data_IF_341644521168
#
_entry.id   IF_341644521168
#
_cell.length_a   1.000
_cell.length_b   1.000
_cell.length_c   1.000
_cell.angle_alpha   90.00
_cell.angle_beta   90.00
_cell.angle_gamma   90.00
#
_symmetry.space_group_name_H-M   'P 1'
#
loop_
_entity.id
_entity.type
_entity.pdbx_description
1 polymer ?
#
# COMPACT_ATOMS: atom_id res chain seq x y z
N UNK A 1 -22.60 -0.97 0.33
CA UNK A 1 -22.45 0.62 -0.34
C UNK A 1 -23.66 2.01 -0.05
N UNK A 2 -23.53 2.89 0.76
CA UNK A 2 -24.34 3.80 0.95
C UNK A 2 -24.57 4.32 -0.42
N UNK A 3 -25.35 5.43 -0.11
CA UNK A 3 -25.66 6.06 -1.89
C UNK A 3 -24.80 7.46 -1.62
N UNK A 4 -24.42 7.82 -0.23
CA UNK A 4 -23.83 8.68 -0.11
C UNK A 4 -22.10 8.58 -0.08
N UNK A 5 -21.69 7.27 -0.21
CA UNK A 5 -20.16 6.79 -0.70
C UNK A 5 -20.15 6.76 -2.57
N UNK A 6 -21.44 6.22 -3.04
CA UNK A 6 -21.79 5.88 -4.43
C UNK A 6 -21.79 7.78 -4.76
N UNK A 7 -22.02 8.41 -4.38
CA UNK A 7 -22.14 10.38 -5.01
C UNK A 7 -20.53 10.72 -4.85
N UNK A 8 -19.90 10.81 -3.88
CA UNK A 8 -18.44 10.66 -3.51
C UNK A 8 -17.35 10.17 -4.34
N UNK A 9 -18.06 9.68 -5.40
CA UNK A 9 -17.57 8.93 -6.61
C UNK A 9 -16.64 7.34 -5.57
N UNK A 10 -16.86 6.97 -4.67
CA UNK A 10 -16.48 5.82 -4.34
C UNK A 10 -16.88 4.15 -4.81
N UNK A 11 -15.78 3.68 -5.18
CA UNK A 11 -15.69 2.60 -6.24
C UNK A 11 -15.65 1.36 -5.15
N UNK A 12 -16.61 0.42 -4.45
CA UNK A 12 -16.59 -1.10 -4.27
C UNK A 12 -15.25 -1.87 -4.41
N UNK A 13 -14.61 -2.04 -3.35
CA UNK A 13 -13.40 -2.79 -4.21
C UNK A 13 -13.09 -4.30 -3.31
N UNK A 14 -14.05 -5.48 -3.38
CA UNK A 14 -14.20 -6.28 -3.00
C UNK A 14 -14.87 -6.76 -2.17
N UNK A 15 -15.37 -7.51 -0.49
CA UNK A 15 -16.97 -7.85 -0.48
C UNK A 15 -17.77 -8.37 -1.04
N UNK A 16 -17.73 -9.22 -2.00
CA UNK A 16 -18.79 -9.81 -2.97
C UNK A 16 -18.15 -11.25 -2.99
N UNK A 17 -18.69 -12.40 -3.04
CA UNK A 17 -18.36 -13.98 -3.16
C UNK A 17 -18.12 -13.50 -4.98
N UNK A 18 -16.86 -13.83 -4.90
CA UNK A 18 -16.31 -14.54 -6.11
C UNK A 18 -15.48 -13.17 -6.93
N UNK A 19 -15.60 -12.52 -6.12
CA UNK A 19 -14.49 -10.78 -6.64
C UNK A 19 -13.05 -10.67 -6.08
N UNK A 20 -12.27 -10.92 -6.78
CA UNK A 20 -10.86 -10.77 -6.22
C UNK A 20 -10.21 -9.05 -6.41
N UNK A 21 -10.19 -8.62 -5.06
CA UNK A 21 -9.68 -7.33 -4.91
C UNK A 21 -8.49 -6.79 -5.82
N UNK A 22 -8.22 -7.45 -5.65
CA UNK A 22 -6.28 -7.16 -6.51
C UNK A 22 -6.78 -7.04 -7.70
N UNK A 23 -7.52 -8.04 -8.62
CA UNK A 23 -7.90 -7.87 -10.39
C UNK A 23 -8.71 -6.68 -10.39
N UNK A 24 -10.18 -6.05 -9.25
CA UNK A 24 -10.42 -5.48 -9.52
C UNK A 24 -9.85 -3.76 -9.54
N UNK A 25 -8.74 -4.09 -8.91
CA UNK A 25 -7.74 -2.72 -8.53
C UNK A 25 -7.01 -2.66 -9.53
N UNK A 26 -6.50 -3.85 -10.43
CA UNK A 26 -5.40 -3.90 -11.37
C UNK A 26 -6.52 -3.50 -13.00
N UNK A 27 -7.69 -4.07 -12.89
CA UNK A 27 -8.38 -3.46 -13.80
C UNK A 27 -8.60 -1.77 -13.81
N UNK A 28 -9.17 -1.24 -12.65
CA UNK A 28 -9.30 -0.01 -12.71
C UNK A 28 -8.27 1.01 -12.83
N UNK A 29 -6.82 0.70 -12.61
CA UNK A 29 -5.85 1.19 -12.67
C UNK A 29 -5.37 1.32 -14.28
N UNK A 30 -5.49 -0.21 -15.25
CA UNK A 30 -5.33 -0.29 -16.68
C UNK A 30 -6.68 0.71 -17.33
N UNK A 31 -7.68 0.40 -16.54
CA UNK A 31 -9.08 1.62 -17.42
C UNK A 31 -9.14 2.87 -17.31
N UNK A 32 -8.26 3.03 -16.10
CA UNK A 32 -8.47 5.06 -16.17
C UNK A 32 -7.65 5.78 -16.18
N UNK A 33 -7.51 6.69 -17.16
CA UNK A 33 -6.07 7.10 -17.69
C UNK A 33 -5.54 8.08 -16.38
N UNK A 34 -6.44 8.45 -15.66
CA UNK A 34 -5.84 9.42 -14.11
C UNK A 34 -6.68 8.70 -12.94
N UNK A 35 -5.80 7.70 -12.32
CA UNK A 35 -6.42 7.10 -10.91
C UNK A 35 -5.39 7.06 -9.82
N UNK A 36 -5.23 7.36 -8.83
CA UNK A 36 -4.38 7.25 -7.66
C UNK A 36 -5.00 6.01 -6.54
N UNK A 37 -4.76 5.38 -6.92
CA UNK A 37 -4.72 4.41 -5.43
C UNK A 37 -3.95 4.39 -3.96
N UNK A 38 -4.43 4.59 -2.92
CA UNK A 38 -4.04 4.64 -1.84
C UNK A 38 -4.16 3.70 -0.99
N UNK A 39 -3.41 2.56 -0.73
CA UNK A 39 -3.24 1.86 0.47
C UNK A 39 -2.34 1.94 1.37
N UNK A 40 -3.06 1.49 2.66
CA UNK A 40 -1.72 1.93 3.94
C UNK A 40 -1.60 -0.15 4.53
N UNK A 41 -0.68 -0.76 3.79
CA UNK A 41 -0.40 -2.07 3.78
C UNK A 41 -0.18 -2.46 5.22
N UNK A 42 0.24 -2.36 6.16
CA UNK A 42 0.00 -2.20 7.66
C UNK A 42 -1.33 -2.95 7.99
N UNK A 43 -2.60 -2.27 7.32
CA UNK A 43 -3.80 -2.61 7.44
C UNK A 43 -4.95 -3.20 8.55
N UNK A 44 -4.37 -3.19 9.99
CA UNK A 44 -4.80 -3.89 10.39
C UNK A 44 -4.45 -2.67 11.87
N UNK A 45 -5.29 -2.69 13.15
CA UNK A 45 -5.69 -1.63 14.10
C UNK A 45 -4.96 -2.21 15.53
N UNK A 46 -3.97 -3.44 15.16
CA UNK A 46 -2.76 -3.66 16.33
C UNK A 46 -1.85 -4.20 15.40
N UNK A 47 -0.43 -3.25 16.06
CA UNK A 47 0.81 -2.92 15.57
C UNK A 47 1.26 -4.34 15.15
N UNK A 48 1.58 -4.42 13.35
CA UNK A 48 2.28 -5.65 12.71
C UNK A 48 3.24 -5.56 11.96
N UNK A 49 4.44 -6.46 11.92
CA UNK A 49 5.11 -6.66 10.97
C UNK A 49 5.28 -6.70 9.72
N UNK A 50 3.80 -8.10 9.20
CA UNK A 50 3.55 -8.43 8.28
C UNK A 50 2.22 -7.36 7.63
N UNK A 51 3.11 -6.51 6.90
CA UNK A 51 2.27 -5.70 6.07
C UNK A 51 1.08 -6.78 4.60
N UNK A 52 0.28 -6.33 4.91
CA UNK A 52 -0.72 -7.00 3.53
C UNK A 52 -0.10 -6.98 2.20
N UNK A 53 0.45 -7.58 1.54
CA UNK A 53 1.24 -7.96 0.19
C UNK A 53 -0.08 -7.38 -1.09
N UNK A 54 -1.23 -7.46 -0.67
CA UNK A 54 -1.99 -6.46 -1.63
C UNK A 54 -1.82 -5.89 -2.53
N UNK A 55 -1.13 -5.01 -2.37
CA UNK A 55 -0.74 -3.51 -3.31
C UNK A 55 0.07 -4.25 -3.85
N UNK A 56 0.88 -4.90 -3.79
CA UNK A 56 1.98 -5.45 -4.53
C UNK A 56 1.82 -5.90 -5.16
N UNK A 57 0.76 -7.01 -5.63
CA UNK A 57 0.18 -7.82 -6.35
C UNK A 57 -0.67 -6.65 -7.56
N UNK A 58 -1.31 -5.52 -6.32
CA UNK A 58 -2.28 -5.00 -7.77
C UNK A 58 -1.02 -3.91 -8.33
N UNK A 59 -0.25 -3.56 -7.78
CA UNK A 59 1.11 -2.66 -9.02
C UNK A 59 1.66 -3.83 -9.74
N UNK A 60 2.16 -4.64 -9.20
CA UNK A 60 2.54 -5.72 -10.17
C UNK A 60 1.84 -6.18 -11.44
N UNK A 61 0.40 -6.69 -11.13
CA UNK A 61 -0.71 -6.73 -12.15
C UNK A 61 -0.98 -5.61 -12.90
N UNK A 62 -1.35 -4.52 -12.68
CA UNK A 62 -1.58 -3.28 -13.30
C UNK A 62 -0.41 -2.46 -13.95
N UNK A 63 1.09 -3.18 -14.23
CA UNK A 63 2.46 -2.50 -14.39
C UNK A 63 2.68 -1.14 -14.26
N UNK A 64 2.27 -0.75 -13.15
CA UNK A 64 2.53 0.70 -12.80
C UNK A 64 3.45 0.56 -11.38
N UNK A 65 3.98 1.59 -11.17
CA UNK A 65 4.95 1.40 -10.10
C UNK A 65 4.47 2.04 -8.42
N UNK A 66 4.95 1.99 -7.71
CA UNK A 66 4.18 1.88 -6.11
C UNK A 66 5.25 3.30 -5.91
N UNK A 67 4.50 4.42 -5.64
CA UNK A 67 5.00 5.43 -4.75
C UNK A 67 4.84 5.46 -3.71
N UNK A 68 5.71 5.98 -2.56
CA UNK A 68 5.80 6.06 -1.24
C UNK A 68 5.30 7.42 -0.34
N UNK A 69 4.48 7.11 0.20
CA UNK A 69 4.28 8.52 1.24
C UNK A 69 4.46 7.86 2.30
N UNK A 70 4.39 9.25 3.42
CA UNK A 70 4.61 8.94 4.75
C UNK A 70 4.01 10.19 5.32
N UNK A 71 4.32 10.18 6.80
CA UNK A 71 3.57 11.10 7.42
C UNK A 71 4.44 11.46 9.29
N UNK A 72 5.53 12.40 8.80
CA UNK A 72 6.32 12.27 10.26
C UNK A 72 5.18 13.09 10.98
N UNK A 73 5.10 12.30 12.46
CA UNK A 73 4.47 13.28 13.51
C UNK A 73 5.57 14.25 14.47
N UNK A 74 6.70 13.87 14.66
CA UNK A 74 7.58 14.62 15.28
C UNK A 74 7.66 15.88 14.33
N UNK A 75 8.18 15.58 13.01
CA UNK A 75 8.50 16.70 12.80
C UNK A 75 6.98 18.07 12.03
N UNK A 76 6.01 17.14 11.73
CA UNK A 76 4.96 17.51 11.55
C UNK A 76 5.05 18.07 10.03
N UNK A 77 5.56 16.90 9.33
CA UNK A 77 5.96 16.88 7.88
C UNK A 77 4.95 15.66 7.10
N UNK A 78 4.33 15.78 5.73
CA UNK A 78 4.02 14.83 4.95
C UNK A 78 4.62 15.20 3.91
N UNK A 79 4.59 13.72 2.86
CA UNK A 79 5.47 13.92 1.77
C UNK A 79 5.49 12.49 1.03
N UNK A 80 6.82 12.53 -0.24
CA UNK A 80 6.64 11.42 -0.91
C UNK A 80 7.84 11.25 -0.58
N UNK A 81 8.38 9.57 -0.14
CA UNK A 81 9.71 9.75 -0.17
C UNK A 81 10.46 8.81 -1.08
N UNK A 82 9.59 8.64 -2.46
CA UNK A 82 10.08 8.01 -3.38
C UNK A 82 9.15 6.91 -4.54
N UNK A 83 9.70 6.66 -5.24
CA UNK A 83 9.04 5.71 -6.35
C UNK A 83 9.75 4.43 -7.03
N UNK A 84 9.12 3.38 -6.28
CA UNK A 84 9.49 2.03 -6.55
C UNK A 84 8.95 1.52 -8.21
N UNK A 85 9.67 1.37 -9.08
CA UNK A 85 9.44 1.28 -10.54
C UNK A 85 9.83 -0.22 -11.14
N UNK A 86 11.11 -0.75 -9.70
CA UNK A 86 11.59 -2.64 -10.19
C UNK A 86 10.42 -3.46 -9.00
N UNK A 87 9.59 -4.05 -9.12
CA UNK A 87 9.04 -5.11 -9.09
C UNK A 87 8.74 -6.45 -8.94
N UNK A 88 9.84 -6.54 -10.01
CA UNK A 88 10.34 -8.31 -10.35
C UNK A 88 10.74 -9.04 -8.81
N UNK A 89 10.93 -8.74 -7.55
CA UNK A 89 11.09 -9.33 -6.39
C UNK A 89 10.78 -8.67 -4.84
N UNK A 90 9.40 -9.12 -4.78
CA UNK A 90 8.60 -8.67 -3.07
C UNK A 90 9.74 -8.05 -2.06
N UNK A 91 10.61 -8.91 -2.04
CA UNK A 91 11.63 -9.06 -0.66
C UNK A 91 12.32 -7.90 -1.39
N UNK A 92 12.62 -7.25 -2.56
CA UNK A 92 13.56 -5.86 -3.02
C UNK A 92 12.85 -4.77 -2.51
N UNK A 93 11.42 -5.09 -2.93
CA UNK A 93 10.66 -3.86 -2.67
C UNK A 93 10.19 -3.47 -1.36
N UNK A 94 10.37 -4.72 -0.45
CA UNK A 94 9.66 -4.52 0.76
C UNK A 94 11.10 -4.16 1.90
N UNK A 95 12.40 -4.55 1.10
CA UNK A 95 13.57 -3.91 1.55
C UNK A 95 13.38 -2.35 1.26
N UNK A 96 13.37 -1.92 0.04
CA UNK A 96 13.10 -0.58 -0.30
C UNK A 96 11.89 0.46 0.87
N UNK A 97 10.79 -0.19 0.65
CA UNK A 97 9.99 0.67 1.77
C UNK A 97 10.55 0.61 2.96
N UNK A 98 10.88 -0.49 3.86
CA UNK A 98 11.66 -0.28 5.06
C UNK A 98 12.34 0.54 5.25
N UNK A 99 13.43 0.57 4.57
CA UNK A 99 14.68 1.77 3.97
C UNK A 99 14.00 3.64 4.19
N UNK A 100 12.80 3.56 3.02
CA UNK A 100 11.99 4.70 2.36
C UNK A 100 11.26 5.31 4.19
N UNK A 101 11.01 4.20 4.89
CA UNK A 101 10.29 5.14 6.45
C UNK A 101 10.78 4.73 6.99
N UNK A 102 12.59 4.04 7.38
CA UNK A 102 13.53 4.33 8.35
C UNK A 102 13.53 5.60 8.67
N UNK A 103 13.17 6.14 9.95
CA UNK A 103 13.71 7.17 11.04
C UNK A 103 12.06 8.27 11.02
N UNK A 104 11.16 7.34 10.08
CA UNK A 104 9.26 8.46 9.73
C UNK A 104 8.98 8.20 11.31
N UNK A 105 8.86 8.86 12.15
CA UNK A 105 7.83 9.01 13.59
C UNK A 105 6.57 9.20 13.20
N UNK A 106 5.90 7.91 13.44
CA UNK A 106 4.75 7.78 13.29
C UNK A 106 3.46 8.44 14.69
N UNK A 107 2.50 8.87 14.30
CA UNK A 107 1.55 9.33 15.60
C UNK A 107 1.52 8.49 16.66
N UNK A 108 1.86 7.16 16.64
CA UNK A 108 2.26 6.60 17.82
C UNK A 108 2.72 5.41 17.46
N UNK A 109 4.34 5.87 18.18
CA UNK A 109 5.50 5.26 17.22
C UNK A 109 6.08 3.83 18.27
N UNK A 110 5.09 3.36 18.96
CA UNK A 110 5.15 2.04 20.18
C UNK A 110 4.41 1.23 19.03
N UNK A 111 3.49 1.87 18.25
CA UNK A 111 2.57 1.13 17.48
C UNK A 111 3.04 0.28 16.06
N UNK A 112 3.97 1.37 15.24
CA UNK A 112 4.34 1.49 14.19
C UNK A 112 5.71 0.52 14.06
N UNK A 113 5.35 -0.77 13.64
CA UNK A 113 5.89 -1.44 12.66
C UNK A 113 6.55 -1.42 11.22
N UNK A 114 7.84 -1.65 11.17
CA UNK A 114 8.00 -1.77 9.91
C UNK A 114 8.17 -3.08 9.30
N UNK A 115 7.65 -3.40 7.72
CA UNK A 115 7.48 -4.48 7.51
C UNK A 115 8.94 -5.52 7.67
N UNK A 116 8.53 -6.58 8.15
CA UNK A 116 9.59 -7.65 8.38
C UNK A 116 9.82 -8.20 6.73
N UNK A 117 11.32 -8.54 6.26
CA UNK A 117 11.63 -9.27 4.95
C UNK A 117 11.74 -10.56 4.92
N UNK A 118 10.68 -11.50 4.59
CA UNK A 118 10.64 -13.01 4.86
C UNK A 118 12.23 -13.23 3.89
N UNK A 119 13.17 -13.26 4.84
CA UNK A 119 14.37 -14.34 4.40
C UNK A 119 14.15 -15.92 4.23
N UNK A 120 13.30 -16.20 3.29
CA UNK A 120 13.42 -17.60 2.88
C UNK A 120 14.83 -17.98 2.46
N UNK A 121 15.04 -18.73 3.77
CA UNK A 121 16.38 -19.07 3.35
C UNK A 121 15.63 -20.55 3.34
N UNK A 122 16.80 -20.74 2.01
CA UNK A 122 16.69 -22.20 1.45
C UNK A 122 15.85 -23.53 1.77
#
# INVERSE_FOLDING_TARGET
MSIAMRLLGAVPIGGVKGHNAIHDAARMLEETDELHLIICPEGQLAATDRWNPGFYYMAVKAGVPVVVVYMDYRRREAGVKGVISNLDDRNKVYHQLAEMYAGVSACHPSEFLLPKYIKHNR
#
